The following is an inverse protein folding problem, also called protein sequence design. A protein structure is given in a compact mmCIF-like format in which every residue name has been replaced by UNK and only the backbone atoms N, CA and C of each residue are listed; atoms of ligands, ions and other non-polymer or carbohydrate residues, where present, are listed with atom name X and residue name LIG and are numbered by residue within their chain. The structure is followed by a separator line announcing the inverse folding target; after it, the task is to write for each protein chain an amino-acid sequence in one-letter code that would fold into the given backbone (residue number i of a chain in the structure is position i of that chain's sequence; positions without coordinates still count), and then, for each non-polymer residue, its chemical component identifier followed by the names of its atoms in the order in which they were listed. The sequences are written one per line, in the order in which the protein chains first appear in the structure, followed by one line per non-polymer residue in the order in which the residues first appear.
data_IF_355175900158
#
_entry.id   IF_355175900158
#
_cell.length_a   1.000
_cell.length_b   1.000
_cell.length_c   1.000
_cell.angle_alpha   90.00
_cell.angle_beta   90.00
_cell.angle_gamma   90.00
#
_symmetry.space_group_name_H-M   'P 1'
#
loop_
_entity.id
_entity.type
_entity.pdbx_description
1 polymer ?
#
# COMPACT_ATOMS: atom_id res chain seq x y z
N UNK A 1 -9.82 -35.44 1.93
CA UNK A 1 -8.82 -34.67 1.75
C UNK A 1 -8.47 -33.41 1.37
N UNK A 2 -9.27 -33.14 0.21
CA UNK A 2 -9.45 -31.79 -0.51
C UNK A 2 -9.77 -30.86 0.32
N UNK A 3 -10.98 -30.76 1.04
CA UNK A 3 -11.77 -30.28 2.35
C UNK A 3 -10.69 -29.51 2.95
N UNK A 4 -9.69 -30.89 3.46
CA UNK A 4 -8.85 -30.40 4.50
C UNK A 4 -7.86 -29.39 3.80
N UNK A 5 -7.40 -28.99 2.50
CA UNK A 5 -6.76 -27.87 2.25
C UNK A 5 -7.91 -27.12 1.86
N UNK A 6 -8.64 -27.34 1.10
CA UNK A 6 -9.94 -25.79 0.60
C UNK A 6 -9.97 -24.69 2.28
N UNK A 7 -10.33 -25.84 3.71
CA UNK A 7 -10.09 -24.93 4.74
C UNK A 7 -8.94 -24.07 4.92
N UNK A 8 -7.91 -24.93 4.68
CA UNK A 8 -6.48 -23.82 5.28
C UNK A 8 -6.30 -22.92 4.18
N UNK A 9 -6.77 -23.11 2.97
CA UNK A 9 -5.91 -22.27 1.87
C UNK A 9 -7.25 -20.75 2.23
N UNK A 10 -8.40 -21.28 2.53
CA UNK A 10 -9.55 -19.90 2.97
C UNK A 10 -8.90 -19.21 4.43
N UNK A 11 -8.26 -19.81 5.27
CA UNK A 11 -7.71 -19.94 6.41
C UNK A 11 -6.66 -18.69 6.32
N UNK A 12 -5.46 -19.34 5.25
CA UNK A 12 -4.60 -18.43 5.28
C UNK A 12 -4.58 -17.08 3.95
N UNK A 13 -5.70 -17.62 3.02
CA UNK A 13 -6.40 -16.14 2.50
C UNK A 13 -6.96 -15.04 3.90
N UNK A 14 -7.99 -15.52 4.27
CA UNK A 14 -8.44 -14.77 5.67
C UNK A 14 -7.15 -13.83 6.23
N UNK A 15 -5.98 -14.66 6.80
CA UNK A 15 -5.13 -14.21 7.01
C UNK A 15 -4.72 -13.25 6.75
N UNK A 16 -4.08 -12.97 4.98
CA UNK A 16 -2.95 -11.72 4.83
C UNK A 16 -4.37 -11.14 4.52
N UNK A 17 -5.50 -11.18 4.38
CA UNK A 17 -6.72 -10.31 4.41
C UNK A 17 -6.57 -9.34 5.42
N UNK A 18 -6.98 -9.73 6.32
CA UNK A 18 -6.70 -9.24 7.58
C UNK A 18 -5.17 -8.29 8.09
N UNK A 19 -4.23 -9.06 7.74
CA UNK A 19 -3.09 -8.13 7.95
C UNK A 19 -2.58 -6.96 7.38
N UNK A 20 -3.51 -7.31 5.83
CA UNK A 20 -3.52 -5.77 5.08
C UNK A 20 -4.29 -4.65 5.04
N UNK A 21 -5.63 -5.44 5.67
CA UNK A 21 -6.86 -4.33 6.37
C UNK A 21 -5.86 -3.36 7.65
N UNK A 22 -5.20 -4.42 8.39
CA UNK A 22 -4.35 -4.01 9.82
C UNK A 22 -3.86 -2.27 8.99
N UNK A 23 -2.68 -3.21 7.82
CA UNK A 23 -1.69 -2.23 7.52
C UNK A 23 -2.14 -1.41 6.91
N UNK A 24 -3.33 -1.08 6.61
CA UNK A 24 -4.12 -0.19 5.84
C UNK A 24 -4.88 1.41 6.59
N UNK A 25 -4.97 0.28 7.71
CA UNK A 25 -5.76 1.42 8.97
C UNK A 25 -4.57 2.20 9.00
N UNK A 26 -3.85 1.07 9.94
CA UNK A 26 -2.16 1.82 10.28
C UNK A 26 -1.73 2.65 9.42
N UNK A 27 -2.11 2.91 7.98
CA UNK A 27 -1.59 3.95 7.24
C UNK A 27 -2.17 5.20 7.28
N UNK A 28 -3.76 5.19 6.98
CA UNK A 28 -4.73 6.26 7.14
C UNK A 28 -4.40 6.39 8.67
N UNK A 29 -4.58 5.42 9.99
CA UNK A 29 -3.75 6.77 11.44
C UNK A 29 -2.74 7.88 11.15
N UNK A 30 -1.93 6.65 10.21
CA UNK A 30 -0.31 8.12 10.06
C UNK A 30 -0.41 9.28 9.28
N UNK A 31 -1.65 9.29 8.43
CA UNK A 31 -1.90 10.52 7.18
C UNK A 31 -2.66 11.47 8.11
N UNK A 32 -3.78 10.99 8.73
CA UNK A 32 -4.70 11.84 9.24
C UNK A 32 -4.58 11.93 11.25
N UNK A 33 -3.75 11.33 11.71
CA UNK A 33 -3.47 11.66 12.72
C UNK A 33 -2.89 12.96 13.67
N UNK A 34 -3.35 13.95 13.83
CA UNK A 34 -3.08 15.17 14.00
C UNK A 34 -2.29 15.09 15.58
N UNK A 35 -1.78 14.41 15.63
CA UNK A 35 -1.36 14.00 16.96
C UNK A 35 0.42 14.47 17.14
N UNK A 36 0.87 15.68 16.28
CA UNK A 36 1.27 16.91 16.30
C UNK A 36 1.41 17.38 17.64
N UNK A 37 0.51 17.56 18.52
CA UNK A 37 -0.31 17.91 19.52
C UNK A 37 0.18 17.32 20.78
N UNK A 38 0.37 15.98 20.69
CA UNK A 38 0.84 15.09 21.80
C UNK A 38 2.38 14.43 21.42
N UNK A 39 3.33 14.49 22.45
CA UNK A 39 4.46 14.09 22.94
C UNK A 39 5.17 12.74 22.10
N UNK A 40 4.00 12.12 22.44
CA UNK A 40 4.36 10.74 22.16
C UNK A 40 4.24 10.09 20.71
N UNK A 41 3.80 10.82 19.95
CA UNK A 41 4.50 10.57 18.44
C UNK A 41 4.72 11.33 17.80
N UNK A 42 6.30 11.63 17.14
CA UNK A 42 7.10 12.73 16.48
C UNK A 42 6.40 12.39 15.02
N UNK A 43 7.02 13.97 14.50
CA UNK A 43 6.36 13.75 12.57
C UNK A 43 7.22 13.19 12.05
N UNK A 44 7.08 12.11 11.37
CA UNK A 44 7.65 10.94 10.45
C UNK A 44 8.26 11.52 9.39
N UNK A 45 7.88 12.46 8.83
CA UNK A 45 8.53 13.17 7.81
C UNK A 45 8.65 14.73 7.93
N UNK A 46 9.71 14.94 7.58
CA UNK A 46 9.81 16.76 7.23
C UNK A 46 9.92 16.89 5.80
N UNK A 47 9.27 18.09 5.89
CA UNK A 47 9.11 18.67 4.70
C UNK A 47 10.12 19.88 4.22
N UNK A 48 11.02 20.42 4.00
CA UNK A 48 11.77 21.68 4.11
C UNK A 48 11.52 21.96 2.12
N UNK A 49 11.34 23.85 2.55
CA UNK A 49 10.75 24.40 1.41
C UNK A 49 12.18 25.34 1.50
N UNK A 50 12.56 25.88 0.26
CA UNK A 50 13.66 26.81 0.18
C UNK A 50 12.77 27.90 -0.75
N UNK A 51 12.93 29.36 -0.35
CA UNK A 51 12.31 30.64 -1.27
C UNK A 51 13.94 30.89 -1.51
N UNK A 52 13.42 30.92 -3.18
CA UNK A 52 14.70 31.52 -3.84
C UNK A 52 13.66 32.64 -5.17
N UNK A 53 13.93 33.71 -4.53
CA UNK A 53 13.28 34.59 -5.11
C UNK A 53 13.70 34.71 -6.77
N UNK A 54 12.60 34.85 -7.51
CA UNK A 54 11.49 35.51 -7.18
C UNK A 54 10.28 34.18 -6.45
N UNK A 55 11.15 32.83 -6.69
CA UNK A 55 9.46 32.04 -6.61
C UNK A 55 10.12 30.59 -5.31
N UNK A 56 8.86 30.91 -4.66
CA UNK A 56 8.89 29.24 -3.97
C UNK A 56 9.77 28.12 -4.54
N UNK A 57 10.93 27.53 -4.49
CA UNK A 57 11.10 26.33 -5.59
C UNK A 57 10.92 24.96 -4.14
N UNK A 58 9.48 24.97 -4.17
CA UNK A 58 9.24 23.21 -3.40
C UNK A 58 9.70 22.59 -3.80
N UNK A 59 10.73 21.98 -3.02
CA UNK A 59 11.60 20.75 -2.61
C UNK A 59 10.92 19.23 -2.76
N UNK A 60 10.72 19.17 -4.01
CA UNK A 60 10.25 18.14 -4.36
C UNK A 60 8.87 17.44 -3.71
N UNK A 61 8.12 17.99 -3.78
CA UNK A 61 7.27 17.83 -2.95
C UNK A 61 5.84 16.53 -3.90
N UNK A 62 5.98 17.03 -5.17
CA UNK A 62 5.68 15.90 -6.12
C UNK A 62 6.12 14.61 -6.22
N UNK A 63 7.63 14.05 -5.36
CA UNK A 63 8.32 13.37 -5.11
C UNK A 63 7.93 12.46 -4.15
N UNK A 64 7.58 13.61 -2.81
CA UNK A 64 7.08 12.69 -1.48
C UNK A 64 5.71 12.32 -1.91
N UNK A 65 4.83 12.90 -2.98
CA UNK A 65 3.67 12.36 -3.27
C UNK A 65 3.51 11.06 -3.59
N UNK A 66 4.21 11.06 -4.66
CA UNK A 66 4.91 9.56 -5.70
C UNK A 66 5.47 8.42 -4.87
N UNK A 67 6.44 9.22 -3.54
CA UNK A 67 6.85 7.73 -2.39
C UNK A 67 5.42 7.32 -1.97
N UNK A 68 4.45 8.36 -1.36
CA UNK A 68 3.31 8.37 -0.17
C UNK A 68 2.19 6.75 -1.09
N UNK A 69 2.08 7.44 -2.45
CA UNK A 69 1.58 6.89 -3.24
C UNK A 69 1.72 5.16 -3.92
N UNK A 70 2.96 5.42 -3.94
CA UNK A 70 4.07 3.65 -4.04
C UNK A 70 4.01 3.24 -3.09
N UNK A 71 3.93 3.60 -1.64
CA UNK A 71 4.13 3.03 -0.27
C UNK A 71 2.56 2.29 -0.15
N UNK A 72 1.84 2.92 -0.39
CA UNK A 72 0.38 2.58 -0.45
C UNK A 72 0.01 1.19 -1.35
N UNK A 73 0.48 1.01 -2.44
CA UNK A 73 0.53 0.37 -3.57
C UNK A 73 1.33 -0.90 -3.10
N UNK A 74 2.57 -0.58 -2.58
CA UNK A 74 3.84 -1.71 -1.75
C UNK A 74 2.97 -2.63 -0.64
N UNK A 75 1.95 -2.21 -0.34
CA UNK A 75 1.17 -2.61 1.34
C UNK A 75 0.36 -3.41 0.61
N UNK A 76 0.19 -3.48 -0.70
CA UNK A 76 -1.28 -4.21 -1.56
C UNK A 76 -0.58 -5.56 -1.80
N UNK A 77 0.59 -4.91 -2.63
CA UNK A 77 1.63 -6.26 -3.21
C UNK A 77 2.57 -6.84 -2.44
N UNK A 78 2.80 -6.51 -0.81
CA UNK A 78 3.44 -7.44 -0.44
C UNK A 78 2.79 -8.70 -0.35
N UNK A 79 1.15 -8.75 -0.44
CA UNK A 79 0.36 -9.93 -0.73
C UNK A 79 1.41 -10.89 -2.08
N UNK A 80 1.51 -10.60 -2.94
CA UNK A 80 2.18 -11.30 -3.96
C UNK A 80 3.91 -12.03 -3.84
N UNK A 81 4.34 -12.34 -2.37
CA UNK A 81 5.49 -12.67 -1.58
C UNK A 81 4.49 -14.17 -1.25
N UNK A 82 3.33 -14.13 -0.95
CA UNK A 82 2.63 -15.62 -0.33
C UNK A 82 1.72 -16.09 -2.33
N UNK A 83 2.96 -16.91 -2.02
CA UNK A 83 2.41 -17.91 -3.46
C UNK A 83 1.27 -18.94 -3.16
N UNK A 84 0.71 -19.49 -4.24
CA UNK A 84 -0.70 -20.12 -3.66
C UNK A 84 -0.49 -21.46 -3.97
N UNK A 85 -1.00 -22.56 -3.56
CA UNK A 85 -1.34 -23.66 -3.57
C UNK A 85 -1.73 -24.47 -4.64
N UNK A 86 -1.59 -25.64 -5.23
CA UNK A 86 -1.88 -26.36 -6.41
C UNK A 86 -3.19 -27.31 -5.93
N UNK A 87 -4.23 -27.13 -6.55
CA UNK A 87 -5.54 -27.61 -6.29
C UNK A 87 -5.33 -29.15 -5.37
N UNK A 88 -5.95 -29.24 -4.10
CA UNK A 88 -6.20 -30.58 -3.85
C UNK A 88 -5.01 -30.89 -2.84
N UNK A 89 -3.89 -29.73 -3.22
CA UNK A 89 -2.99 -30.22 -2.38
C UNK A 89 -2.37 -29.16 -1.46
N UNK A 90 -1.17 -28.91 -0.52
CA UNK A 90 -0.05 -28.07 0.22
C UNK A 90 0.93 -27.63 -0.71
N UNK A 91 1.31 -28.16 -2.25
CA UNK A 91 2.52 -27.92 -3.21
C UNK A 91 2.20 -26.40 -3.63
N UNK A 92 3.26 -26.01 -3.43
CA UNK A 92 3.57 -24.57 -3.84
C UNK A 92 2.84 -24.74 -5.44
N UNK A 93 2.20 -23.84 -6.17
CA UNK A 93 2.44 -23.58 -7.71
C UNK A 93 3.86 -23.60 -8.23
N UNK A 94 4.08 -24.09 -9.20
CA UNK A 94 5.37 -23.93 -9.81
C UNK A 94 5.29 -22.43 -10.50
N UNK A 95 6.54 -21.74 -10.92
CA UNK A 95 6.27 -20.11 -11.15
C UNK A 95 6.31 -21.05 -12.94
N UNK A 96 5.54 -20.30 -13.08
CA UNK A 96 5.43 -20.58 -15.06
C UNK A 96 5.70 -19.45 -15.84
N UNK A 97 6.95 -19.84 -16.35
CA UNK A 97 7.88 -19.15 -17.19
C UNK A 97 6.95 -19.04 -18.40
N UNK A 98 6.70 -17.64 -19.11
CA UNK A 98 5.90 -17.41 -20.18
C UNK A 98 6.70 -16.99 -21.35
N UNK A 99 6.70 -17.89 -22.43
CA UNK A 99 7.67 -17.85 -23.25
C UNK A 99 8.19 -16.65 -23.74
N UNK A 100 7.50 -15.47 -23.39
CA UNK A 100 7.38 -13.73 -24.23
C UNK A 100 7.73 -13.01 -22.83
N UNK A 101 8.46 -13.33 -22.19
CA UNK A 101 9.17 -12.09 -20.82
C UNK A 101 9.75 -13.38 -19.68
N UNK A 102 10.99 -13.53 -20.23
CA UNK A 102 11.74 -14.64 -19.35
C UNK A 102 12.04 -14.10 -17.73
N UNK A 103 11.96 -12.61 -17.75
CA UNK A 103 11.94 -11.64 -16.61
C UNK A 103 10.99 -11.85 -15.76
N UNK A 104 9.88 -11.75 -16.09
CA UNK A 104 8.64 -11.80 -15.42
C UNK A 104 8.40 -13.57 -15.33
N UNK A 105 8.55 -14.59 -14.69
CA UNK A 105 8.15 -15.58 -13.95
C UNK A 105 7.03 -15.12 -12.87
N UNK A 106 5.35 -15.06 -13.46
CA UNK A 106 4.73 -14.42 -12.86
C UNK A 106 4.16 -15.78 -11.59
N UNK A 107 4.57 -15.66 -10.65
CA UNK A 107 4.29 -16.86 -9.28
C UNK A 107 2.34 -15.85 -8.98
N UNK A 108 1.89 -17.79 -8.80
CA UNK A 108 0.41 -17.37 -9.00
C UNK A 108 0.62 -17.11 -7.37
N UNK A 109 -0.37 -16.09 -6.90
CA UNK A 109 -0.03 -15.58 -5.77
C UNK A 109 -1.50 -15.28 -5.46
N UNK A 110 -1.60 -14.76 -4.30
CA UNK A 110 -2.27 -14.85 -3.72
C UNK A 110 -2.89 -13.22 -3.99
N UNK A 111 -2.32 -12.45 -4.66
CA UNK A 111 -2.25 -10.55 -4.52
C UNK A 111 -3.48 -10.53 -5.84
N UNK A 112 -3.93 -11.40 -6.79
CA UNK A 112 -4.88 -11.02 -7.54
C UNK A 112 -6.04 -11.18 -6.75
N UNK A 113 -6.40 -12.29 -6.09
CA UNK A 113 -7.91 -12.41 -5.60
C UNK A 113 -7.78 -11.16 -3.76
N UNK A 114 -6.86 -10.76 -3.39
CA UNK A 114 -6.16 -9.42 -2.15
C UNK A 114 -6.61 -8.40 -3.32
N UNK A 115 -6.54 -8.21 -4.39
CA UNK A 115 -6.85 -7.05 -5.19
C UNK A 115 -7.59 -6.70 -5.64
N UNK A 116 -8.43 -7.55 -5.69
CA UNK A 116 -9.93 -7.26 -6.03
C UNK A 116 -10.88 -7.31 -5.13
N UNK A 117 -10.17 -7.37 -3.69
CA UNK A 117 -11.56 -7.65 -2.51
C UNK A 117 -11.97 -6.64 -2.08
N UNK A 118 -13.34 -6.40 -2.23
CA UNK A 118 -14.03 -4.79 -2.41
C UNK A 118 -13.72 -4.04 -1.05
N UNK A 119 -13.51 -4.51 0.16
CA UNK A 119 -13.13 -3.92 1.32
C UNK A 119 -11.51 -3.43 0.81
N UNK A 120 -10.59 -3.93 0.39
CA UNK A 120 -9.17 -3.65 0.37
C UNK A 120 -9.83 -2.60 -0.45
N UNK A 121 -9.98 -2.53 -1.65
CA UNK A 121 -10.20 -1.53 -2.71
C UNK A 121 -10.85 -0.17 -2.44
N UNK A 122 -12.01 -0.27 -1.37
CA UNK A 122 -12.59 1.29 -0.99
C UNK A 122 -11.65 1.70 -0.09
N UNK A 123 -10.80 0.92 0.87
CA UNK A 123 -9.73 1.52 1.89
C UNK A 123 -8.88 2.42 0.97
N UNK A 124 -8.37 1.40 0.08
CA UNK A 124 -7.37 2.09 -0.26
C UNK A 124 -7.54 3.55 -1.25
N UNK A 125 -9.15 3.05 -1.99
CA UNK A 125 -9.72 4.74 -2.48
C UNK A 125 -9.77 5.52 -1.38
N UNK A 126 -9.99 5.37 -0.15
CA UNK A 126 -10.34 6.23 0.87
C UNK A 126 -8.74 7.06 1.42
N UNK A 127 -7.78 5.91 1.87
CA UNK A 127 -6.63 7.10 1.88
C UNK A 127 -5.72 7.86 0.31
N UNK A 128 -5.83 7.13 -0.85
CA UNK A 128 -5.65 7.60 -1.74
C UNK A 128 -6.20 9.06 -1.77
N UNK A 129 -7.77 9.47 -1.27
CA UNK A 129 -8.13 10.64 -1.08
C UNK A 129 -7.61 11.62 0.28
N UNK A 130 -7.69 10.77 1.48
CA UNK A 130 -7.03 11.49 2.01
C UNK A 130 -5.17 11.90 2.05
N UNK A 131 -4.68 11.28 1.33
CA UNK A 131 -3.27 11.62 0.65
C UNK A 131 -3.32 13.00 -0.49
N UNK A 132 -4.16 13.04 -1.03
CA UNK A 132 -4.62 14.22 -2.25
C UNK A 132 -4.97 15.27 -1.27
N UNK A 133 -5.91 14.80 0.23
CA UNK A 133 -6.03 16.26 0.94
C UNK A 133 -5.11 17.09 1.73
N UNK A 134 -4.00 15.90 2.03
CA UNK A 134 -2.91 16.94 2.56
C UNK A 134 -1.80 17.41 1.92
N UNK A 135 -1.84 17.08 0.41
CA UNK A 135 -1.12 17.96 -0.46
C UNK A 135 -1.75 19.26 -0.66
N UNK A 136 -2.83 18.57 -0.81
CA UNK A 136 -3.59 20.22 -1.27
C UNK A 136 -3.23 21.05 0.09
N UNK A 137 -3.70 20.92 1.18
CA UNK A 137 -2.97 21.84 2.54
C UNK A 137 -1.92 22.18 2.48
N UNK A 138 -0.88 21.34 2.29
CA UNK A 138 0.29 21.68 2.03
C UNK A 138 0.68 22.80 1.21
N UNK A 139 0.21 22.54 -0.50
CA UNK A 139 0.01 23.57 -1.00
C UNK A 139 -0.31 24.82 -1.13
N UNK A 140 -1.50 24.97 -0.35
CA UNK A 140 -2.37 26.05 -0.04
C UNK A 140 -1.65 26.69 1.01
N UNK A 141 -0.96 25.79 2.15
CA UNK A 141 -0.06 26.80 3.02
C UNK A 141 1.11 27.46 2.00
N UNK A 142 2.30 26.68 1.32
CA UNK A 142 3.01 27.22 0.54
C UNK A 142 2.81 28.07 -0.21
N UNK A 143 1.20 28.73 -0.78
CA UNK A 143 1.31 29.47 -1.86
C UNK A 143 0.65 31.24 -0.86
N UNK A 144 0.05 30.88 0.08
CA UNK A 144 0.17 31.75 1.70
C UNK A 144 1.64 32.53 2.29
N UNK A 145 2.16 32.35 1.83
CA UNK A 145 3.64 32.87 1.71
C UNK A 145 4.59 33.55 0.62
#
# INVERSE_FOLDING_TARGET
MREYYAYWERKFFNAITTALVRGLSTFQVLLTSTAAASSERPPLIKIRSEFNPPEVVVGSLHGVFKLITKLLQNVLHSSAAFVRWMDGTCLLVPTQSTELDEEKALAFSFYKDVSQNPALVEMTMTIQNSVQQVFQTINKFMRSW
#
